data_IF_268975742154
#
_entry.id   IF_268975742154
#
_cell.length_a   1.000
_cell.length_b   1.000
_cell.length_c   1.000
_cell.angle_alpha   90.00
_cell.angle_beta   90.00
_cell.angle_gamma   90.00
#
_symmetry.space_group_name_H-M   'P 1'
#
loop_
_entity.id
_entity.type
_entity.pdbx_description
1 polymer ?
#
# COMPACT_ATOMS: atom_id res chain seq x y z
N UNK A 1 -11.28 -62.44 20.79
CA UNK A 1 -9.38 -62.23 20.02
C UNK A 1 -9.73 -61.50 18.60
N UNK A 2 -11.00 -62.12 18.08
CA UNK A 2 -11.05 -61.88 16.50
C UNK A 2 -10.86 -60.70 15.65
N UNK A 3 -11.43 -59.59 16.57
CA UNK A 3 -11.41 -58.49 16.15
C UNK A 3 -10.03 -57.39 16.10
N UNK A 4 -9.17 -58.06 16.83
CA UNK A 4 -7.97 -57.31 17.15
C UNK A 4 -6.80 -58.13 15.95
N UNK A 5 -7.44 -59.35 15.63
CA UNK A 5 -6.54 -59.47 14.14
C UNK A 5 -7.28 -59.31 13.07
N UNK A 6 -8.44 -59.09 13.05
CA UNK A 6 -9.13 -58.21 11.66
C UNK A 6 -8.38 -56.59 11.82
N UNK A 7 -8.16 -56.13 12.41
CA UNK A 7 -8.33 -54.99 12.38
C UNK A 7 -6.02 -54.65 11.89
N UNK A 8 -5.84 -55.54 12.74
CA UNK A 8 -3.93 -56.10 12.54
C UNK A 8 -3.78 -56.06 11.31
N UNK A 9 -4.84 -56.65 10.61
CA UNK A 9 -4.60 -57.45 8.71
C UNK A 9 -5.04 -56.35 7.95
N UNK A 10 -6.40 -55.04 8.19
CA UNK A 10 -6.68 -54.26 7.61
C UNK A 10 -5.59 -52.84 7.84
N UNK A 11 -4.85 -52.73 9.16
CA UNK A 11 -3.69 -52.29 9.34
C UNK A 11 -2.24 -52.22 8.38
N UNK A 12 -2.24 -53.89 7.92
CA UNK A 12 -1.06 -53.88 7.76
C UNK A 12 -1.05 -54.34 5.93
N UNK A 13 -2.74 -54.43 5.34
CA UNK A 13 -2.56 -54.04 3.83
C UNK A 13 -2.38 -53.22 3.95
N UNK A 14 -2.74 -51.72 4.35
CA UNK A 14 -2.93 -50.36 4.31
C UNK A 14 -1.35 -50.63 3.84
N UNK A 15 -0.28 -50.51 5.09
CA UNK A 15 1.11 -50.49 5.14
C UNK A 15 1.50 -50.93 3.89
N UNK A 16 1.38 -52.60 3.35
CA UNK A 16 2.25 -52.82 2.53
C UNK A 16 1.02 -52.13 0.71
N UNK A 17 0.40 -51.74 0.87
CA UNK A 17 -0.20 -50.86 -0.21
C UNK A 17 0.44 -49.18 -0.51
N UNK A 18 0.78 -48.75 0.79
CA UNK A 18 1.78 -47.45 0.90
C UNK A 18 3.04 -48.12 0.51
N UNK A 19 3.56 -48.52 1.29
CA UNK A 19 5.39 -49.18 0.90
C UNK A 19 5.47 -49.59 -0.80
N UNK A 20 4.35 -50.31 -1.27
CA UNK A 20 4.68 -50.81 -2.64
C UNK A 20 4.38 -49.53 -3.80
N UNK A 21 3.74 -48.43 -3.34
CA UNK A 21 3.49 -47.11 -4.05
C UNK A 21 3.76 -46.62 -3.27
N UNK A 22 5.52 -45.93 -2.69
CA UNK A 22 6.04 -45.05 -2.25
C UNK A 22 6.02 -43.89 -3.08
N UNK A 23 6.10 -44.39 -4.62
CA UNK A 23 6.55 -43.33 -5.60
C UNK A 23 5.04 -42.38 -5.94
N UNK A 24 4.06 -43.28 -5.70
CA UNK A 24 2.42 -41.99 -5.24
C UNK A 24 2.55 -41.38 -4.37
N UNK A 25 2.99 -41.74 -3.19
CA UNK A 25 3.35 -40.46 -2.28
C UNK A 25 3.85 -39.78 -2.61
N UNK A 26 5.50 -39.80 -3.24
CA UNK A 26 6.16 -38.89 -3.88
C UNK A 26 5.88 -38.01 -4.48
N UNK A 27 5.30 -38.25 -5.77
CA UNK A 27 4.39 -37.77 -7.02
C UNK A 27 3.46 -36.71 -6.22
N UNK A 28 2.54 -37.33 -5.17
CA UNK A 28 1.33 -36.44 -4.46
C UNK A 28 2.28 -35.27 -4.18
N UNK A 29 3.17 -35.52 -2.96
CA UNK A 29 3.68 -34.62 -2.27
C UNK A 29 4.32 -33.51 -3.12
N UNK A 30 5.34 -33.92 -4.15
CA UNK A 30 5.47 -32.98 -5.55
C UNK A 30 4.55 -32.11 -6.21
N UNK A 31 3.31 -32.98 -6.34
CA UNK A 31 2.04 -31.88 -6.98
C UNK A 31 1.60 -31.08 -5.45
N UNK A 32 1.33 -31.64 -4.55
CA UNK A 32 1.09 -30.30 -3.58
C UNK A 32 1.94 -29.44 -3.62
N UNK A 33 3.41 -29.51 -3.23
CA UNK A 33 4.71 -28.12 -3.11
C UNK A 33 4.13 -27.87 -4.56
N UNK A 34 4.43 -28.02 -5.51
CA UNK A 34 4.15 -27.44 -6.99
C UNK A 34 2.40 -26.30 -6.68
N UNK A 35 1.63 -26.88 -6.16
CA UNK A 35 0.27 -26.04 -5.71
C UNK A 35 0.42 -24.97 -5.19
N UNK A 36 1.24 -25.31 -3.86
CA UNK A 36 1.53 -24.53 -2.91
C UNK A 36 2.01 -23.17 -3.32
N UNK A 37 2.78 -23.75 -4.43
CA UNK A 37 3.77 -22.65 -4.73
C UNK A 37 2.88 -21.89 -5.20
N UNK A 38 2.28 -21.67 -6.68
CA UNK A 38 1.19 -21.62 -7.61
C UNK A 38 0.34 -20.53 -6.50
N UNK A 39 -0.03 -21.07 -5.54
CA UNK A 39 -1.05 -20.53 -4.74
C UNK A 39 -0.54 -19.31 -4.04
N UNK A 40 0.69 -19.66 -3.74
CA UNK A 40 1.29 -18.45 -3.27
C UNK A 40 1.59 -17.34 -3.73
N UNK A 41 2.38 -17.59 -5.20
CA UNK A 41 2.52 -16.39 -5.97
C UNK A 41 1.22 -15.73 -6.43
N UNK A 42 -0.09 -16.27 -6.61
CA UNK A 42 -1.23 -15.84 -6.45
C UNK A 42 -1.65 -14.70 -5.42
N UNK A 43 -1.68 -15.46 -4.46
CA UNK A 43 -1.88 -14.85 -2.82
C UNK A 43 -1.28 -13.46 -2.60
N UNK A 44 0.38 -13.64 -3.03
CA UNK A 44 0.86 -12.43 -3.16
C UNK A 44 0.64 -11.21 -4.03
N UNK A 45 0.13 -11.53 -5.44
CA UNK A 45 -0.34 -10.67 -6.18
C UNK A 45 -1.42 -9.71 -5.77
N UNK A 46 -2.48 -10.53 -5.08
CA UNK A 46 -3.86 -10.23 -4.53
C UNK A 46 -3.55 -8.76 -3.45
N UNK A 47 -2.54 -9.73 -2.33
CA UNK A 47 -2.22 -8.52 -0.95
C UNK A 47 -1.32 -7.46 -1.87
N UNK A 48 -0.46 -7.73 -2.52
CA UNK A 48 0.30 -5.82 -3.25
C UNK A 48 -0.95 -5.12 -4.10
N UNK A 49 -2.18 -5.66 -4.55
CA UNK A 49 -2.88 -4.96 -5.21
C UNK A 49 -4.01 -4.37 -4.32
N UNK A 50 -4.60 -4.94 -3.16
CA UNK A 50 -4.87 -4.28 -1.98
C UNK A 50 -4.51 -3.55 -0.94
N UNK A 51 -2.80 -3.82 -1.11
CA UNK A 51 -2.17 -2.24 -0.53
C UNK A 51 -1.91 -1.38 -1.53
N UNK A 52 -1.91 -1.39 -2.59
CA UNK A 52 -1.61 -0.40 -3.63
C UNK A 52 -3.12 -0.01 -3.71
N UNK A 53 -4.12 -0.19 -3.78
CA UNK A 53 -5.37 0.37 -3.55
C UNK A 53 -5.94 1.06 -2.38
N UNK A 54 -5.14 0.42 -1.22
CA UNK A 54 -5.58 0.72 0.08
C UNK A 54 -4.87 2.50 0.26
N UNK A 55 -3.41 2.31 -0.41
CA UNK A 55 -2.34 3.58 -0.58
C UNK A 55 -3.30 4.60 -1.66
N UNK A 56 -4.21 4.49 -2.58
CA UNK A 56 -4.37 5.29 -3.65
C UNK A 56 -6.01 5.92 -2.89
N UNK A 57 -6.47 4.84 -1.91
CA UNK A 57 -7.53 5.47 -1.56
C UNK A 57 -7.74 6.47 0.06
N UNK A 58 -6.17 5.75 0.52
CA UNK A 58 -5.97 6.75 1.40
C UNK A 58 -4.97 8.33 0.99
N UNK A 59 -4.44 8.21 -0.13
CA UNK A 59 -3.66 9.57 -0.49
C UNK A 59 -5.08 10.62 -1.02
N UNK A 60 -6.22 9.74 -1.86
CA UNK A 60 -7.31 10.33 -2.20
C UNK A 60 -8.10 11.26 -0.82
N UNK A 61 -8.47 10.19 -0.08
CA UNK A 61 -9.05 10.67 1.45
C UNK A 61 -8.37 11.90 2.33
N UNK A 62 -6.88 11.96 2.20
CA UNK A 62 -6.22 13.18 2.40
C UNK A 62 -6.35 14.14 1.49
N UNK A 63 -5.76 14.40 0.22
CA UNK A 63 -5.95 15.20 -0.30
C UNK A 63 -7.60 16.34 -0.65
N UNK A 64 -8.90 15.18 -0.52
CA UNK A 64 -10.21 15.77 -0.41
C UNK A 64 -10.08 16.23 1.33
N UNK A 65 -9.38 15.55 2.46
CA UNK A 65 -9.77 16.27 3.72
C UNK A 65 -8.82 17.99 3.44
N UNK A 66 -7.56 18.05 2.66
CA UNK A 66 -7.04 19.14 2.67
C UNK A 66 -7.76 20.22 2.02
N UNK A 67 -8.23 20.28 1.06
CA UNK A 67 -9.54 21.23 0.47
C UNK A 67 -10.46 21.20 1.42
N UNK A 68 -10.93 20.85 2.07
CA UNK A 68 -12.51 21.04 3.00
C UNK A 68 -11.86 21.61 4.35
N UNK A 69 -10.40 22.08 4.64
CA UNK A 69 -9.95 22.31 5.83
C UNK A 69 -8.80 23.91 5.32
N UNK A 70 -8.70 24.16 4.05
CA UNK A 70 -7.84 24.80 3.53
C UNK A 70 -5.73 25.10 4.24
N UNK A 71 -5.89 24.00 5.57
CA UNK A 71 -4.60 24.31 5.65
C UNK A 71 -4.25 22.25 5.81
N UNK A 72 -3.16 22.61 5.37
CA UNK A 72 -1.83 21.36 4.70
C UNK A 72 -1.39 21.18 5.82
N UNK A 73 -1.64 20.56 7.10
CA UNK A 73 -0.90 19.43 7.75
C UNK A 73 0.29 18.94 7.36
N UNK A 74 1.30 19.81 7.61
CA UNK A 74 2.49 19.47 6.87
C UNK A 74 3.07 18.20 7.71
N UNK A 75 2.49 17.58 8.47
CA UNK A 75 3.34 16.88 9.64
C UNK A 75 3.06 15.37 9.41
N UNK A 76 2.10 14.76 8.38
CA UNK A 76 2.05 13.26 7.97
C UNK A 76 2.40 13.42 5.81
N UNK A 77 2.88 12.38 6.05
CA UNK A 77 3.31 11.66 4.69
C UNK A 77 1.73 11.21 3.45
N UNK A 78 1.55 11.37 2.25
CA UNK A 78 0.80 11.28 1.60
C UNK A 78 0.49 9.86 1.21
N UNK A 79 2.26 9.22 0.92
CA UNK A 79 2.14 7.91 0.81
C UNK A 79 2.95 7.01 1.84
N UNK A 80 2.48 6.74 2.69
CA UNK A 80 3.38 5.59 3.47
C UNK A 80 4.52 4.44 3.12
N UNK A 81 4.07 4.13 2.26
CA UNK A 81 5.67 3.01 1.84
C UNK A 81 5.75 3.34 0.17
N UNK A 82 4.78 3.87 -0.35
CA UNK A 82 4.88 3.50 -2.01
C UNK A 82 5.00 1.84 -2.18
N UNK A 83 4.02 1.37 -2.13
CA UNK A 83 4.05 0.01 -2.15
C UNK A 83 4.03 -0.39 -4.03
N UNK A 84 3.55 0.79 -4.90
CA UNK A 84 3.57 0.66 -5.91
C UNK A 84 4.89 0.36 -6.77
N UNK A 85 6.01 1.14 -6.59
CA UNK A 85 7.73 1.04 -7.38
C UNK A 85 7.77 -0.29 -6.46
N UNK A 86 7.71 -1.12 -5.05
CA UNK A 86 8.26 -2.46 -5.39
C UNK A 86 8.00 -3.46 -5.90
N UNK A 87 6.09 -3.47 -6.33
CA UNK A 87 5.35 -4.12 -6.99
C UNK A 87 5.17 -4.19 -8.28
N UNK A 88 5.43 -3.39 -8.85
CA UNK A 88 5.05 -3.33 -10.37
C UNK A 88 5.14 -4.36 -11.02
N UNK A 89 6.10 -5.12 -11.15
CA UNK A 89 6.38 -5.94 -12.04
C UNK A 89 5.20 -7.30 -11.56
N UNK A 90 4.95 -7.22 -10.44
CA UNK A 90 3.63 -8.61 -10.35
C UNK A 90 2.58 -8.07 -11.53
N UNK A 91 2.56 -7.11 -11.85
CA UNK A 91 1.33 -5.98 -12.25
C UNK A 91 1.29 -6.31 -14.14
N UNK A 92 2.49 -5.90 -14.70
CA UNK A 92 3.00 -5.78 -15.97
C UNK A 92 2.53 -7.23 -16.77
N UNK A 93 2.14 -8.20 -16.49
CA UNK A 93 0.98 -8.83 -17.46
C UNK A 93 -0.37 -8.74 -17.18
N UNK A 94 -0.79 -7.78 -16.80
CA UNK A 94 -2.02 -7.89 -16.32
C UNK A 94 -2.74 -6.27 -16.65
N UNK A 95 -1.94 -5.36 -16.33
CA UNK A 95 -2.17 -4.06 -16.41
C UNK A 95 -1.54 -3.86 -18.31
N UNK A 96 -2.49 -3.09 -19.00
CA UNK A 96 -1.65 -2.59 -19.60
C UNK A 96 -0.50 -1.14 -19.82
N UNK A 97 0.32 -0.92 -20.63
CA UNK A 97 1.18 0.23 -20.45
C UNK A 97 0.78 1.58 -19.81
N UNK A 98 -0.57 2.04 -20.96
CA UNK A 98 -1.66 3.25 -20.27
C UNK A 98 -1.77 2.81 -18.70
N UNK A 99 -2.11 2.02 -18.69
CA UNK A 99 -2.71 1.76 -17.13
C UNK A 99 -1.66 1.78 -15.96
N UNK A 100 -0.13 1.03 -16.24
CA UNK A 100 0.89 1.21 -15.86
C UNK A 100 1.05 2.49 -15.61
N UNK A 101 1.09 3.28 -16.65
CA UNK A 101 1.62 4.34 -16.69
C UNK A 101 1.04 5.86 -16.00
N UNK A 102 -0.45 5.33 -15.66
CA UNK A 102 -1.56 5.52 -15.09
C UNK A 102 -1.18 6.21 -13.70
N UNK A 103 -0.96 4.62 -12.97
CA UNK A 103 -0.75 4.54 -11.79
C UNK A 103 0.54 4.86 -11.12
N UNK A 104 1.71 5.08 -12.23
CA UNK A 104 3.27 5.52 -11.96
C UNK A 104 3.04 6.92 -12.26
N UNK A 105 2.16 7.42 -12.70
CA UNK A 105 2.24 8.71 -12.80
C UNK A 105 1.58 9.43 -11.20
N UNK A 106 0.29 8.65 -10.79
CA UNK A 106 -0.33 8.64 -9.74
C UNK A 106 0.89 9.05 -8.64
N UNK A 107 1.59 7.40 -8.29
CA UNK A 107 2.68 7.70 -7.48
C UNK A 107 3.65 8.37 -7.29
N UNK A 108 4.01 8.71 -8.50
CA UNK A 108 5.27 10.26 -8.66
C UNK A 108 4.76 11.14 -8.63
N UNK A 109 3.55 11.79 -8.76
CA UNK A 109 3.01 12.92 -8.46
C UNK A 109 2.90 12.77 -6.55
N UNK A 110 2.22 12.31 -6.19
CA UNK A 110 2.37 11.81 -4.38
C UNK A 110 3.31 11.84 -4.32
N UNK A 111 4.49 11.08 -4.13
CA UNK A 111 5.85 11.35 -3.17
C UNK A 111 6.28 12.56 -4.14
N UNK A 112 6.29 13.64 -5.16
CA UNK A 112 6.37 14.99 -4.91
C UNK A 112 5.79 15.92 -4.54
N UNK A 113 4.74 15.47 -4.01
CA UNK A 113 3.25 16.62 -3.17
C UNK A 113 4.53 16.22 -1.95
N UNK A 114 4.53 15.15 -1.29
CA UNK A 114 5.33 14.61 -0.16
C UNK A 114 6.67 15.82 0.29
N UNK A 115 7.22 15.48 -0.98
CA UNK A 115 8.65 15.89 -0.96
C UNK A 115 8.36 18.06 -0.89
N UNK A 116 7.57 18.36 -1.35
CA UNK A 116 7.16 19.69 -1.60
C UNK A 116 6.66 20.04 -0.29
N UNK A 117 5.66 19.42 0.33
CA UNK A 117 5.10 19.35 1.91
C UNK A 117 6.48 20.18 2.84
N UNK A 118 7.69 18.33 2.61
CA UNK A 118 8.88 18.61 3.50
C UNK A 118 9.62 19.77 3.49
N UNK A 119 9.97 20.35 2.10
CA UNK A 119 10.66 21.28 2.20
C UNK A 119 9.68 22.64 2.44
N UNK A 120 8.68 22.75 2.43
CA UNK A 120 8.05 23.42 2.87
C UNK A 120 7.41 23.92 4.52
N UNK A 121 7.42 22.54 5.13
CA UNK A 121 7.95 22.17 6.47
C UNK A 121 9.43 22.52 7.08
N UNK A 122 10.40 22.11 5.98
CA UNK A 122 11.56 22.49 6.73
C UNK A 122 11.94 23.44 6.79
N UNK A 123 11.80 24.72 5.70
CA UNK A 123 11.96 26.30 5.23
C UNK A 123 11.20 26.61 6.66
N UNK A 124 9.81 26.44 7.02
CA UNK A 124 8.96 26.73 7.82
C UNK A 124 9.80 26.84 9.23
N UNK A 125 9.97 25.76 9.52
CA UNK A 125 11.09 25.02 10.66
C UNK A 125 12.09 26.25 10.91
N UNK A 126 13.07 25.89 10.00
CA UNK A 126 14.57 26.65 9.94
C UNK A 126 14.53 28.27 10.34
N UNK A 127 13.24 29.32 9.79
CA UNK A 127 12.55 30.25 10.05
C UNK A 127 12.59 30.41 11.62
N UNK A 128 11.50 29.72 12.21
CA UNK A 128 11.69 29.53 14.01
C UNK A 128 13.09 29.50 14.30
N UNK A 129 13.70 29.01 14.15
CA UNK A 129 14.93 28.87 14.66
C UNK A 129 16.26 29.67 14.62
N UNK A 130 15.87 30.91 13.85
CA UNK A 130 16.44 32.01 13.39
C UNK A 130 15.93 32.91 14.68
N UNK A 131 15.52 32.77 15.74
CA UNK A 131 14.94 34.34 16.38
C UNK A 131 15.57 33.54 18.30
N UNK A 132 17.12 33.60 18.17
CA UNK A 132 17.67 33.51 19.55
C UNK A 132 18.90 33.65 19.20
N UNK A 133 19.11 35.78 19.31
CA UNK A 133 20.70 35.85 19.96
C UNK A 133 20.00 37.06 21.11
N UNK A 134 19.89 36.42 22.28
CA UNK A 134 19.25 37.67 23.37
C UNK A 134 19.48 39.12 23.45
N UNK A 135 18.32 39.74 23.39
CA UNK A 135 18.65 41.16 23.76
C UNK A 135 17.25 41.89 24.70
N UNK A 136 17.32 41.44 25.92
CA UNK A 136 16.96 42.38 27.22
C UNK A 136 15.80 42.90 27.55
N UNK A 137 16.00 42.15 29.04
CA UNK A 137 14.46 41.87 29.88
C UNK A 137 13.51 43.02 29.82
N UNK A 138 11.86 42.18 30.10
CA UNK A 138 10.62 43.02 30.35
C UNK A 138 9.77 42.37 29.82
N UNK A 139 9.39 42.24 30.85
CA UNK A 139 7.75 41.46 31.53
C UNK A 139 6.66 41.66 30.35
N UNK A 140 6.34 40.41 29.45
CA UNK A 140 4.96 40.87 28.96
C UNK A 140 4.38 39.40 28.82
N UNK A 141 2.44 39.21 28.48
CA UNK A 141 2.34 37.91 28.68
C UNK A 141 3.08 37.32 27.44
N UNK A 142 3.22 35.85 27.66
CA UNK A 142 3.67 34.61 26.76
C UNK A 142 2.36 34.71 25.83
N UNK A 143 2.27 35.16 24.47
CA UNK A 143 1.47 34.80 23.66
C UNK A 143 1.98 33.53 22.87
N UNK A 144 0.60 32.56 23.15
CA UNK A 144 1.15 31.08 22.70
C UNK A 144 0.24 31.33 21.19
N UNK A 145 1.99 31.07 20.39
CA UNK A 145 1.62 30.68 19.10
C UNK A 145 0.87 29.83 18.41
N UNK A 146 -0.34 30.36 19.07
CA UNK A 146 -1.26 29.21 17.62
C UNK A 146 -0.65 28.95 16.53
N UNK A 147 0.03 27.84 16.05
CA UNK A 147 0.89 27.75 14.88
C UNK A 147 -0.27 27.87 13.68
N UNK A 148 -0.52 28.56 13.01
CA UNK A 148 -1.46 28.92 12.14
C UNK A 148 -0.35 28.56 11.08
N UNK A 149 -0.17 26.79 10.73
CA UNK A 149 0.47 26.09 9.67
C UNK A 149 0.33 26.08 8.71
N UNK A 150 -1.10 27.35 8.18
CA UNK A 150 -1.28 26.95 6.69
C UNK A 150 -0.02 28.05 5.88
N UNK A 151 -0.29 27.71 4.24
CA UNK A 151 0.37 28.67 3.38
C UNK A 151 -0.57 29.50 2.86
N UNK A 152 -0.16 30.33 2.93
CA UNK A 152 -0.62 32.09 2.90
C UNK A 152 -1.43 32.43 0.89
N UNK A 153 -2.48 32.29 0.98
CA UNK A 153 -3.65 32.18 -0.07
C UNK A 153 -2.81 32.66 -1.30
N UNK A 154 -1.88 33.61 -1.28
CA UNK A 154 -1.20 34.07 -2.58
C UNK A 154 0.38 33.14 -2.83
N UNK A 155 0.40 32.01 -2.40
CA UNK A 155 2.07 31.10 -2.49
C UNK A 155 1.69 30.58 -3.35
N UNK A 156 2.72 30.38 -4.83
CA UNK A 156 2.65 29.38 -5.73
C UNK A 156 2.81 28.09 -5.53
N UNK A 157 3.32 27.76 -4.48
CA UNK A 157 3.35 26.54 -3.74
C UNK A 157 1.71 25.90 -3.67
N UNK A 158 1.06 26.98 -3.15
CA UNK A 158 -0.76 26.60 -3.09
C UNK A 158 -1.37 26.03 -4.61
N UNK A 159 -1.09 26.90 -5.36
CA UNK A 159 -1.41 26.32 -6.41
C UNK A 159 -1.16 24.98 -7.38
N UNK A 160 0.28 24.69 -7.32
CA UNK A 160 1.38 23.49 -7.20
C UNK A 160 0.31 22.58 -6.61
N UNK A 161 0.11 22.72 -5.12
CA UNK A 161 -0.36 21.32 -4.35
C UNK A 161 -1.90 21.25 -4.92
N UNK A 162 -2.81 22.38 -5.11
CA UNK A 162 -3.95 21.83 -5.48
C UNK A 162 -4.18 21.58 -6.99
N UNK A 163 -3.17 21.52 -8.05
CA UNK A 163 -2.99 21.33 -9.19
C UNK A 163 -2.77 19.72 -9.07
N UNK A 164 -1.41 19.42 -8.60
CA UNK A 164 -1.06 18.03 -8.22
C UNK A 164 -2.39 17.17 -7.09
N UNK A 165 -2.48 17.84 -6.34
CA UNK A 165 -3.96 17.28 -5.53
C UNK A 165 -5.68 16.38 -6.19
N UNK A 166 -5.21 17.64 -7.83
CA UNK A 166 -6.14 17.63 -8.46
C UNK A 166 -6.03 16.26 -9.62
N UNK A 167 -5.10 16.07 -9.61
CA UNK A 167 -4.69 14.59 -10.65
C UNK A 167 -4.49 13.75 -9.42
N UNK A 168 -4.55 13.72 -8.29
CA UNK A 168 -4.81 12.31 -7.51
C UNK A 168 -6.29 12.07 -7.03
N UNK A 169 -6.78 12.97 -7.17
CA UNK A 169 -8.59 12.79 -6.90
C UNK A 169 -9.28 11.96 -8.20
N UNK A 170 -8.42 11.86 -9.04
CA UNK A 170 -9.03 11.34 -10.39
C UNK A 170 -8.93 9.64 -10.67
N UNK A 171 -7.38 9.02 -9.76
CA UNK A 171 -6.85 7.74 -10.06
C UNK A 171 -8.10 6.65 -9.47
N UNK A 172 -8.89 6.65 -8.53
CA UNK A 172 -9.48 5.62 -7.73
C UNK A 172 -10.99 5.02 -8.94
N UNK A 173 -11.51 6.41 -9.95
CA UNK A 173 -12.29 5.85 -10.39
C UNK A 173 -12.16 5.41 -11.36
N UNK A 174 -10.45 4.84 -11.92
CA UNK A 174 -10.11 4.90 -13.29
C UNK A 174 -10.12 3.34 -13.67
N UNK A 175 -10.14 2.53 -15.03
CA UNK A 175 -9.86 1.12 -15.42
C UNK A 175 -9.00 0.45 -14.75
N UNK A 176 -7.74 1.37 -14.77
CA UNK A 176 -6.57 0.87 -13.95
C UNK A 176 -7.22 0.43 -12.53
N UNK A 177 -7.62 1.06 -11.83
CA UNK A 177 -7.90 1.21 -10.49
C UNK A 177 -9.15 -0.28 -10.32
N UNK A 178 -9.86 -0.19 -11.27
CA UNK A 178 -11.23 -1.39 -11.66
C UNK A 178 -10.18 -2.73 -11.77
N UNK A 179 -9.02 -2.60 -12.30
CA UNK A 179 -8.29 -3.60 -12.82
C UNK A 179 -7.97 -4.34 -11.35
N UNK A 180 -7.01 -3.26 -10.84
CA UNK A 180 -6.22 -3.47 -9.61
C UNK A 180 -7.65 -4.17 -8.26
N UNK A 181 -8.69 -3.96 -8.50
CA UNK A 181 -10.10 -4.14 -7.34
C UNK A 181 -10.27 -5.54 -8.18
N UNK A 182 -10.36 -6.06 -9.12
CA UNK A 182 -10.52 -6.81 -9.92
C UNK A 182 -9.43 -8.55 -9.70
N UNK A 183 -8.00 -7.86 -9.53
CA UNK A 183 -7.18 -8.87 -8.91
C UNK A 183 -7.06 -8.90 -7.47
N UNK A 184 -7.61 -7.83 -7.02
CA UNK A 184 -7.70 -8.17 -5.50
C UNK A 184 -8.92 -8.79 -4.98
N UNK A 185 -9.93 -9.24 -5.65
CA UNK A 185 -11.58 -9.59 -4.91
C UNK A 185 -11.20 -10.98 -5.41
N UNK A 186 -10.36 -11.47 -6.61
CA UNK A 186 -10.14 -12.90 -7.41
C UNK A 186 -10.39 -13.97 -6.06
N UNK A 187 -11.55 -13.96 -5.69
CA UNK A 187 -11.41 -15.44 -4.95
C UNK A 187 -11.66 -16.78 -5.54
N UNK A 188 -9.97 -16.83 -4.95
CA UNK A 188 -9.75 -18.95 -5.86
C UNK A 188 -10.56 -19.15 -4.84
N UNK A 189 -12.00 -20.02 -5.84
CA UNK A 189 -12.66 -21.12 -5.34
C UNK A 189 -11.54 -22.12 -4.87
N UNK A 190 -11.53 -21.91 -3.64
CA UNK A 190 -11.39 -23.25 -3.14
C UNK A 190 -12.28 -24.23 -2.40
N UNK A 191 -12.09 -25.27 -3.99
CA UNK A 191 -12.85 -26.32 -3.67
C UNK A 191 -11.90 -27.28 -3.31
N UNK A 192 -11.89 -27.37 -1.56
CA UNK A 192 -11.83 -28.66 -1.01
C UNK A 192 -12.97 -29.11 -0.11
#
# INVERSE_FOLDING_TARGET
MPFINMVVSALTKIISFFDQHQWLIALLAGLVAVFIYYKGRSDNKKDAAKLILQEIRYADQKVRNYRTYDSYNFTEKILPTNSWHRNINLFIRELTESELDLISKFFSSATYLDEIIKSIAESKNSRFIQVEAPAVVGDTPVAVAMGTGGLSANDPSKKLIEAISRDIESIYNTPAADKLRKISDKKFLLFF
#
